data_IF_113443650968
#
_entry.id   IF_113443650968
#
_cell.length_a   1.000
_cell.length_b   1.000
_cell.length_c   1.000
_cell.angle_alpha   90.00
_cell.angle_beta   90.00
_cell.angle_gamma   90.00
#
_symmetry.space_group_name_H-M   'P 1'
#
loop_
_entity.id
_entity.type
_entity.pdbx_description
1 polymer ?
#
# COMPACT_ATOMS: atom_id res chain seq x y z
N UNK A 1 -38.36 33.54 1.94
CA UNK A 1 -38.29 33.71 3.66
C UNK A 1 -39.13 33.78 4.23
N UNK A 2 -40.81 33.59 3.38
CA UNK A 2 -42.03 32.97 4.07
C UNK A 2 -41.48 31.81 4.36
N UNK A 3 -41.06 30.74 3.80
CA UNK A 3 -40.96 29.16 3.92
C UNK A 3 -40.17 29.40 5.07
N UNK A 4 -38.42 29.63 5.28
CA UNK A 4 -37.62 29.70 6.09
C UNK A 4 -37.86 30.25 7.43
N UNK A 5 -39.12 30.87 7.24
CA UNK A 5 -39.44 31.66 8.67
C UNK A 5 -40.37 30.64 9.47
N UNK A 6 -41.13 29.44 8.41
CA UNK A 6 -41.85 28.53 9.02
C UNK A 6 -41.02 27.21 9.42
N UNK A 7 -40.12 27.02 8.84
CA UNK A 7 -39.06 26.37 9.01
C UNK A 7 -38.34 26.00 10.21
N UNK A 8 -37.41 27.33 10.81
CA UNK A 8 -37.44 27.74 11.76
C UNK A 8 -38.46 27.76 13.23
N UNK A 9 -39.51 28.17 12.59
CA UNK A 9 -40.75 27.89 13.96
C UNK A 9 -41.08 26.29 14.14
N UNK A 10 -41.68 25.95 13.03
CA UNK A 10 -41.49 24.59 13.31
C UNK A 10 -40.90 23.19 13.65
N UNK A 11 -39.63 23.87 14.21
CA UNK A 11 -38.31 22.88 14.09
C UNK A 11 -38.33 23.12 15.84
N UNK A 12 -39.01 23.66 16.18
CA UNK A 12 -38.81 23.78 17.96
C UNK A 12 -40.51 23.09 18.88
N UNK A 13 -41.16 22.49 17.67
CA UNK A 13 -42.40 21.96 17.75
C UNK A 13 -41.93 20.53 18.31
N UNK A 14 -42.11 19.75 19.03
CA UNK A 14 -40.96 18.35 19.09
C UNK A 14 -42.14 17.30 18.32
N UNK A 15 -43.48 17.81 18.32
CA UNK A 15 -44.00 16.64 17.39
C UNK A 15 -43.70 16.95 16.11
N UNK A 16 -43.19 17.62 15.14
CA UNK A 16 -42.62 17.99 13.76
C UNK A 16 -41.66 17.22 13.88
N UNK A 17 -40.13 17.47 14.91
CA UNK A 17 -39.39 16.75 14.92
C UNK A 17 -39.74 15.23 14.88
N UNK A 18 -40.32 14.63 15.72
CA UNK A 18 -40.58 13.08 16.16
C UNK A 18 -41.56 12.59 14.61
N UNK A 19 -42.24 13.04 14.27
CA UNK A 19 -42.01 12.52 12.68
C UNK A 19 -41.53 12.55 11.91
N UNK A 20 -40.45 13.54 11.47
CA UNK A 20 -39.54 13.65 10.65
C UNK A 20 -38.75 12.48 10.69
N UNK A 21 -38.38 12.18 12.37
CA UNK A 21 -37.49 11.23 12.97
C UNK A 21 -38.08 10.01 12.25
N UNK A 22 -39.32 9.61 11.99
CA UNK A 22 -39.38 8.33 11.79
C UNK A 22 -39.56 8.43 9.97
N UNK A 23 -39.42 9.20 9.24
CA UNK A 23 -38.74 8.91 7.92
C UNK A 23 -37.25 8.67 7.79
N UNK A 24 -36.81 7.51 7.06
CA UNK A 24 -35.61 6.97 6.75
C UNK A 24 -34.70 7.90 6.65
N UNK A 25 -35.21 9.08 6.00
CA UNK A 25 -34.83 10.35 4.72
C UNK A 25 -35.07 11.31 5.98
N UNK A 26 -35.66 11.48 7.10
CA UNK A 26 -35.62 12.73 7.89
C UNK A 26 -35.26 13.14 8.61
N UNK A 27 -34.12 12.52 8.65
CA UNK A 27 -32.88 13.19 9.41
C UNK A 27 -31.80 14.06 8.82
N UNK A 28 -32.19 13.81 7.27
CA UNK A 28 -31.43 14.49 6.79
C UNK A 28 -31.87 15.94 6.74
N UNK A 29 -33.47 16.04 6.34
CA UNK A 29 -34.13 17.36 6.34
C UNK A 29 -33.83 18.38 7.47
N UNK A 30 -33.43 17.69 8.86
CA UNK A 30 -33.49 18.64 10.07
C UNK A 30 -32.19 19.41 9.64
N UNK A 31 -31.02 18.81 9.23
CA UNK A 31 -29.49 19.34 8.84
C UNK A 31 -29.28 20.15 7.66
N UNK A 32 -30.14 20.55 7.10
CA UNK A 32 -30.27 21.58 5.73
C UNK A 32 -29.96 23.12 6.37
N UNK A 33 -29.74 23.05 7.27
CA UNK A 33 -29.20 24.79 7.70
C UNK A 33 -28.01 24.52 8.84
N UNK A 34 -26.88 25.37 8.64
CA UNK A 34 -26.35 24.97 9.67
C UNK A 34 -26.00 26.21 10.62
N UNK A 35 -25.49 26.16 12.24
CA UNK A 35 -25.70 27.56 12.97
C UNK A 35 -23.86 27.67 12.94
N UNK A 36 -23.51 29.35 12.13
CA UNK A 36 -22.66 29.52 12.46
C UNK A 36 -22.87 31.25 13.32
N UNK A 37 -21.74 30.82 14.50
CA UNK A 37 -22.01 32.13 15.06
C UNK A 37 -23.59 32.74 15.63
N UNK A 38 -24.05 31.51 16.05
CA UNK A 38 -25.40 31.47 16.77
C UNK A 38 -26.61 31.88 15.37
N UNK A 39 -25.78 31.95 14.09
CA UNK A 39 -26.90 32.52 13.39
C UNK A 39 -27.08 31.01 12.23
N UNK A 40 -28.45 30.65 12.06
CA UNK A 40 -28.70 29.71 11.33
C UNK A 40 -28.85 30.41 9.36
N UNK A 41 -27.70 29.58 8.69
CA UNK A 41 -27.42 29.99 7.22
C UNK A 41 -28.03 28.08 6.75
N UNK A 42 -28.31 28.18 5.48
CA UNK A 42 -28.67 27.07 4.93
C UNK A 42 -27.46 26.58 4.33
N UNK A 43 -27.40 25.10 4.33
CA UNK A 43 -26.12 24.24 3.56
C UNK A 43 -25.73 24.66 1.99
N UNK A 44 -24.71 24.19 2.01
CA UNK A 44 -24.03 24.53 0.84
C UNK A 44 -24.82 23.79 -0.24
N UNK A 45 -25.23 22.61 0.09
CA UNK A 45 -26.08 21.87 -0.94
C UNK A 45 -27.09 22.34 -1.79
N UNK A 46 -27.65 23.26 -1.19
CA UNK A 46 -28.93 24.37 -1.80
C UNK A 46 -28.01 25.18 -3.10
N UNK A 47 -26.94 25.77 -2.67
CA UNK A 47 -26.20 26.62 -3.90
C UNK A 47 -25.47 25.80 -4.76
N UNK A 48 -24.53 24.48 -4.64
CA UNK A 48 -24.02 23.67 -5.43
C UNK A 48 -24.05 22.48 -4.98
N UNK A 49 -23.38 21.34 -5.37
CA UNK A 49 -23.67 20.21 -5.66
C UNK A 49 -22.13 20.12 -4.88
N UNK A 50 -22.34 19.66 -3.27
CA UNK A 50 -20.95 19.23 -2.43
C UNK A 50 -20.34 17.81 -2.64
N UNK A 51 -20.82 17.34 -3.64
CA UNK A 51 -20.81 15.79 -3.56
C UNK A 51 -19.45 15.57 -5.01
N UNK A 52 -19.41 16.98 -5.43
CA UNK A 52 -19.07 16.77 -7.06
C UNK A 52 -17.93 17.86 -6.99
N UNK A 53 -16.76 18.46 -7.46
CA UNK A 53 -15.88 19.50 -7.78
C UNK A 53 -16.77 19.84 -8.98
N UNK A 54 -17.34 21.37 -9.20
CA UNK A 54 -17.46 21.76 -10.32
C UNK A 54 -16.23 23.09 -10.27
N UNK A 55 -15.37 22.89 -9.78
CA UNK A 55 -14.50 23.76 -10.01
C UNK A 55 -13.12 23.32 -11.17
N UNK A 56 -13.34 23.62 -12.37
CA UNK A 56 -12.32 23.29 -13.50
C UNK A 56 -11.44 24.26 -13.48
N UNK A 57 -10.11 24.20 -13.47
CA UNK A 57 -9.24 24.84 -13.94
C UNK A 57 -9.61 25.58 -15.46
N UNK A 58 -9.46 26.98 -15.82
CA UNK A 58 -9.83 27.40 -16.68
C UNK A 58 -8.66 28.02 -17.75
N UNK A 59 -7.53 28.17 -16.91
CA UNK A 59 -6.10 28.99 -17.33
C UNK A 59 -5.39 28.96 -16.38
N UNK A 60 -4.07 27.63 -17.12
CA UNK A 60 -3.24 27.59 -16.19
C UNK A 60 -1.96 28.25 -16.34
N UNK A 61 -1.05 28.77 -15.52
CA UNK A 61 0.15 29.84 -15.41
C UNK A 61 1.38 29.17 -16.08
N UNK A 62 1.91 27.86 -16.10
CA UNK A 62 3.11 27.16 -16.89
C UNK A 62 2.29 25.50 -17.12
N UNK A 63 3.26 25.29 -17.85
CA UNK A 63 3.11 23.86 -18.09
C UNK A 63 2.89 22.54 -17.05
N UNK A 64 3.95 22.73 -16.05
CA UNK A 64 3.82 21.71 -14.76
C UNK A 64 1.87 21.89 -14.21
N UNK A 65 1.39 23.13 -13.81
CA UNK A 65 0.25 23.22 -13.44
C UNK A 65 -0.90 23.13 -14.25
N UNK A 66 -0.51 22.74 -16.05
CA UNK A 66 -1.38 22.32 -16.72
C UNK A 66 -1.64 20.69 -16.43
N UNK A 67 0.29 20.07 -16.45
CA UNK A 67 0.24 18.77 -16.17
C UNK A 67 -0.80 18.32 -15.25
N UNK A 68 -0.09 18.72 -14.11
CA UNK A 68 -0.92 18.73 -12.54
C UNK A 68 -2.47 18.84 -12.95
N UNK A 69 -3.21 19.94 -13.60
CA UNK A 69 -4.31 19.76 -14.39
C UNK A 69 -5.28 18.41 -15.04
N UNK A 70 -4.54 17.92 -15.63
CA UNK A 70 -4.68 17.15 -16.75
C UNK A 70 -4.17 15.36 -15.63
N UNK A 71 -3.65 15.47 -15.36
CA UNK A 71 -3.73 14.30 -14.05
C UNK A 71 -4.58 14.58 -13.37
N UNK A 72 -5.03 15.27 -12.45
CA UNK A 72 -6.40 15.37 -12.04
C UNK A 72 -7.70 14.86 -12.46
N UNK A 73 -7.42 15.35 -13.77
CA UNK A 73 -9.51 15.67 -14.58
C UNK A 73 -9.56 14.01 -15.35
N UNK A 74 -8.41 13.63 -16.20
CA UNK A 74 -8.19 12.45 -16.51
C UNK A 74 -7.29 11.11 -16.00
N UNK A 75 -6.48 11.55 -15.08
CA UNK A 75 -5.34 10.25 -14.65
C UNK A 75 -4.10 10.02 -15.35
N UNK A 76 -4.18 10.89 -16.49
CA UNK A 76 -3.19 10.88 -17.62
C UNK A 76 -2.71 12.26 -18.05
N UNK A 77 -1.74 12.02 -18.78
CA UNK A 77 -0.97 13.57 -19.81
C UNK A 77 -2.06 13.65 -20.49
N UNK A 78 -2.87 14.58 -20.72
CA UNK A 78 -4.11 14.55 -22.39
C UNK A 78 -3.62 16.23 -22.74
N UNK A 79 -2.56 16.03 -23.78
CA UNK A 79 -1.98 17.36 -24.45
C UNK A 79 -3.14 18.29 -24.80
N UNK A 80 -3.91 17.68 -25.71
CA UNK A 80 -5.44 19.05 -26.39
C UNK A 80 -5.73 19.69 -25.11
N UNK A 81 -5.86 18.87 -23.84
CA UNK A 81 -6.65 19.33 -22.90
C UNK A 81 -5.67 20.80 -22.05
N UNK A 82 -4.31 20.26 -21.82
CA UNK A 82 -3.32 20.83 -21.52
C UNK A 82 -2.67 21.86 -22.22
N UNK A 83 -3.15 21.91 -23.70
CA UNK A 83 -3.16 23.19 -24.94
C UNK A 83 -4.42 24.04 -24.65
N UNK A 84 -5.13 23.60 -24.33
CA UNK A 84 -6.45 24.60 -23.51
C UNK A 84 -6.49 25.30 -22.64
N UNK A 85 -5.50 24.51 -21.54
CA UNK A 85 -5.47 25.57 -20.31
C UNK A 85 -4.22 27.20 -20.54
N UNK A 86 -3.47 26.56 -21.93
CA UNK A 86 -2.17 27.38 -22.32
C UNK A 86 -2.69 27.60 -23.48
N UNK A 87 -2.59 28.73 -24.12
CA UNK A 87 -3.37 29.17 -25.04
C UNK A 87 -2.49 30.00 -25.85
N UNK A 88 -1.18 30.20 -25.23
CA UNK A 88 -0.20 30.82 -25.98
C UNK A 88 0.95 29.68 -26.31
N UNK A 89 0.56 28.27 -26.26
CA UNK A 89 1.61 27.25 -26.40
C UNK A 89 0.65 26.11 -27.56
N UNK A 90 1.75 25.62 -28.17
CA UNK A 90 1.37 24.45 -29.12
C UNK A 90 1.70 22.99 -28.07
N UNK A 91 0.79 21.86 -28.90
CA UNK A 91 1.15 20.62 -27.63
C UNK A 91 2.68 20.23 -28.03
N UNK A 92 3.45 20.57 -29.18
CA UNK A 92 5.10 20.04 -28.90
C UNK A 92 5.87 20.98 -27.99
N UNK A 93 5.39 22.65 -27.97
CA UNK A 93 5.61 23.52 -27.07
C UNK A 93 6.15 23.32 -26.09
N UNK A 94 4.39 22.19 -24.90
CA UNK A 94 4.30 21.95 -24.11
C UNK A 94 4.96 20.75 -23.87
N UNK A 95 5.62 19.51 -24.94
CA UNK A 95 5.71 18.41 -24.85
C UNK A 95 7.90 19.07 -24.59
N UNK A 96 7.95 19.98 -25.56
CA UNK A 96 9.72 20.37 -24.94
C UNK A 96 9.88 20.76 -23.68
N UNK A 97 7.90 21.86 -22.61
CA UNK A 97 9.05 22.52 -21.94
C UNK A 97 8.52 21.56 -20.82
N UNK A 98 8.34 20.66 -21.12
CA UNK A 98 8.00 19.14 -19.84
C UNK A 98 9.32 18.09 -20.16
N UNK A 99 10.21 18.27 -21.33
CA UNK A 99 11.53 17.16 -21.16
C UNK A 99 12.23 17.24 -20.13
N UNK A 100 12.08 15.61 -19.43
CA UNK A 100 12.67 15.05 -18.81
C UNK A 100 11.06 14.78 -17.69
N UNK A 101 10.10 15.27 -17.60
CA UNK A 101 8.92 14.91 -16.82
C UNK A 101 7.97 14.42 -17.30
N UNK A 102 8.15 14.00 -18.79
CA UNK A 102 6.88 13.16 -19.22
C UNK A 102 7.76 12.27 -20.44
N UNK A 103 7.51 11.36 -20.64
CA UNK A 103 8.08 10.25 -21.45
C UNK A 103 6.87 9.87 -22.55
N UNK A 104 7.32 9.28 -23.57
CA UNK A 104 6.22 8.92 -24.66
C UNK A 104 6.09 7.46 -23.76
N UNK A 105 4.86 6.32 -23.88
CA UNK A 105 4.89 5.27 -23.50
C UNK A 105 3.66 4.32 -24.77
N UNK A 106 4.50 4.04 -25.34
CA UNK A 106 3.59 3.41 -26.53
C UNK A 106 2.63 2.08 -26.27
N UNK A 107 2.51 1.47 -24.89
CA UNK A 107 1.66 0.49 -24.44
C UNK A 107 0.28 1.32 -24.06
N UNK A 108 0.44 2.51 -23.66
CA UNK A 108 -0.70 3.75 -23.26
C UNK A 108 -1.04 4.51 -24.63
N UNK A 109 0.04 4.42 -25.56
CA UNK A 109 -0.10 5.14 -27.12
C UNK A 109 -0.04 6.90 -26.65
N UNK A 110 0.20 7.08 -25.64
CA UNK A 110 0.19 8.67 -24.70
C UNK A 110 1.49 8.44 -24.30
N UNK A 111 1.88 10.36 -23.16
CA UNK A 111 2.53 10.49 -22.48
C UNK A 111 2.42 10.16 -20.90
N UNK A 112 3.67 9.57 -20.72
CA UNK A 112 3.20 9.73 -19.06
C UNK A 112 4.36 10.18 -17.86
N UNK A 113 3.64 10.61 -17.08
CA UNK A 113 4.68 11.42 -15.85
C UNK A 113 6.35 10.33 -15.98
N UNK A 114 7.30 11.18 -15.91
CA UNK A 114 8.17 10.94 -15.63
C UNK A 114 8.44 10.00 -14.60
N UNK A 115 8.22 10.58 -13.03
CA UNK A 115 7.98 9.18 -11.42
C UNK A 115 7.06 7.70 -11.64
N UNK A 116 6.62 7.90 -12.72
CA UNK A 116 5.71 6.82 -13.08
C UNK A 116 5.86 5.73 -14.10
N UNK A 117 6.78 6.39 -14.99
CA UNK A 117 7.49 5.90 -15.97
C UNK A 117 8.90 4.89 -16.19
N UNK A 118 9.62 6.10 -15.24
CA UNK A 118 10.92 5.74 -14.92
C UNK A 118 10.56 4.61 -13.85
N UNK A 119 9.83 4.04 -13.40
CA UNK A 119 9.90 3.46 -11.73
C UNK A 119 8.86 1.83 -12.27
N UNK A 120 8.88 1.23 -11.49
CA UNK A 120 8.76 -0.26 -11.59
C UNK A 120 9.64 -0.81 -12.39
N UNK A 121 9.37 -1.97 -13.17
CA UNK A 121 10.36 -2.98 -13.82
C UNK A 121 10.87 -2.09 -15.03
N UNK A 122 12.06 -1.91 -14.91
CA UNK A 122 12.23 -0.66 -16.02
C UNK A 122 13.04 -1.54 -17.51
N UNK A 123 13.68 -3.15 -16.21
CA UNK A 123 14.00 -3.44 -17.43
C UNK A 123 12.73 -4.07 -18.56
N UNK A 124 12.07 -5.02 -18.06
CA UNK A 124 10.74 -5.31 -18.85
C UNK A 124 10.39 -4.21 -19.49
N UNK A 125 9.97 -2.96 -18.96
CA UNK A 125 9.60 -1.50 -19.82
C UNK A 125 10.57 -1.03 -20.95
N UNK A 126 12.36 -1.31 -20.81
CA UNK A 126 12.97 -0.95 -21.61
C UNK A 126 12.79 -2.18 -23.15
N UNK A 127 12.80 -3.52 -22.77
CA UNK A 127 12.81 -4.45 -23.90
C UNK A 127 11.70 -4.58 -24.14
N UNK A 128 10.21 -3.86 -24.01
CA UNK A 128 9.19 -3.72 -24.56
C UNK A 128 9.10 -2.18 -25.90
N UNK A 129 9.84 -1.63 -25.29
CA UNK A 129 9.95 -0.13 -25.62
C UNK A 129 11.03 -0.57 -27.01
N UNK A 130 12.01 -1.25 -26.42
CA UNK A 130 12.94 -1.25 -27.51
C UNK A 130 12.56 -2.32 -28.82
N UNK A 131 11.70 -3.13 -28.68
CA UNK A 131 10.72 -3.98 -29.55
C UNK A 131 9.53 -3.65 -30.25
N UNK A 132 9.16 -2.27 -29.89
CA UNK A 132 8.41 -1.69 -30.16
C UNK A 132 9.01 -0.59 -31.16
N UNK A 133 9.88 -0.17 -31.15
CA UNK A 133 10.77 0.81 -31.82
C UNK A 133 11.45 -0.02 -33.31
N UNK A 134 11.97 -1.29 -33.47
CA UNK A 134 12.31 -1.87 -34.30
C UNK A 134 10.98 -1.54 -35.56
N UNK A 135 9.86 -1.97 -34.98
CA UNK A 135 8.79 -1.72 -36.18
C UNK A 135 8.35 -0.05 -36.52
N UNK A 136 8.78 0.85 -35.78
CA UNK A 136 9.19 2.39 -35.47
C UNK A 136 10.05 2.89 -35.14
N UNK A 137 11.39 2.92 -36.18
CA UNK A 137 12.70 3.17 -36.47
C UNK A 137 12.68 4.64 -36.26
N UNK A 138 11.64 5.55 -36.83
CA UNK A 138 11.65 7.16 -36.81
C UNK A 138 11.08 7.60 -36.00
N UNK A 139 10.80 7.23 -34.75
CA UNK A 139 10.12 7.70 -33.27
C UNK A 139 10.84 8.44 -32.81
N UNK A 140 11.43 9.38 -32.63
CA UNK A 140 12.40 9.98 -31.95
C UNK A 140 11.86 10.35 -30.20
N UNK A 141 10.59 10.37 -30.21
CA UNK A 141 9.64 10.38 -28.45
C UNK A 141 10.17 8.84 -27.85
N UNK A 142 10.28 7.94 -28.77
CA UNK A 142 10.17 6.85 -28.49
C UNK A 142 11.58 6.39 -27.65
N UNK A 143 12.86 7.19 -28.64
CA UNK A 143 13.96 6.63 -28.35
C UNK A 143 14.22 7.59 -27.10
N UNK A 144 14.19 8.56 -26.94
CA UNK A 144 14.49 9.23 -25.90
C UNK A 144 13.87 8.90 -24.57
N UNK A 145 12.57 8.10 -24.72
CA UNK A 145 11.70 7.44 -23.69
C UNK A 145 12.68 5.93 -23.55
N UNK A 146 13.22 5.67 -24.29
CA UNK A 146 14.37 4.04 -24.61
C UNK A 146 15.53 4.68 -23.73
N UNK A 147 15.76 5.81 -24.08
CA UNK A 147 17.41 5.99 -23.23
C UNK A 147 17.13 6.62 -21.66
N UNK A 148 16.11 7.03 -21.56
CA UNK A 148 16.10 7.07 -19.93
C UNK A 148 15.73 6.07 -19.20
N UNK A 149 14.81 5.16 -19.67
CA UNK A 149 14.71 3.92 -19.18
C UNK A 149 16.31 2.89 -18.90
N UNK A 150 16.86 3.13 -19.65
CA UNK A 150 17.96 2.69 -20.43
C UNK A 150 19.46 3.24 -19.03
N UNK A 151 19.15 4.80 -18.68
CA UNK A 151 20.13 5.40 -18.11
C UNK A 151 19.51 4.96 -16.34
N UNK A 152 18.20 4.65 -16.46
CA UNK A 152 18.03 4.76 -14.89
C UNK A 152 17.94 3.05 -14.49
N UNK A 153 18.50 2.05 -15.72
CA UNK A 153 18.79 0.51 -15.07
C UNK A 153 19.44 0.37 -13.82
N UNK A 154 19.06 -0.34 -13.08
CA UNK A 154 20.07 -0.53 -11.67
C UNK A 154 21.11 -1.24 -12.19
N UNK A 155 22.38 -1.02 -11.47
CA UNK A 155 23.55 -1.50 -11.94
C UNK A 155 23.04 -3.35 -11.17
N UNK A 156 23.70 -4.20 -11.89
CA UNK A 156 24.07 -5.48 -11.50
C UNK A 156 24.32 -5.79 -10.60
N UNK A 157 24.13 -6.82 -9.50
CA UNK A 157 24.29 -7.05 -8.03
C UNK A 157 24.84 -8.45 -8.76
N UNK A 158 26.33 -8.54 -8.10
CA UNK A 158 27.23 -9.58 -8.62
C UNK A 158 26.81 -10.68 -7.12
N UNK A 159 27.42 -11.55 -7.77
CA UNK A 159 27.38 -13.00 -6.62
C UNK A 159 27.87 -12.82 -5.47
N UNK A 160 28.71 -12.39 -5.52
CA UNK A 160 29.45 -12.13 -3.96
C UNK A 160 28.74 -10.85 -3.09
N UNK A 161 28.30 -10.21 -3.53
CA UNK A 161 27.10 -9.53 -2.74
C UNK A 161 26.17 -9.83 -2.32
N UNK A 162 25.42 -11.28 -2.81
CA UNK A 162 24.27 -11.75 -2.48
C UNK A 162 24.05 -12.35 -1.34
N UNK A 163 22.97 -12.12 -0.79
CA UNK A 163 22.90 -13.31 0.76
C UNK A 163 22.25 -14.22 0.16
N UNK A 164 22.66 -15.43 0.26
CA UNK A 164 21.65 -16.59 -0.10
C UNK A 164 21.09 -17.37 1.46
N UNK A 165 20.09 -18.13 1.23
CA UNK A 165 19.71 -18.33 2.42
C UNK A 165 18.90 -19.73 1.78
N UNK A 166 18.73 -20.73 2.70
CA UNK A 166 18.10 -22.05 2.14
C UNK A 166 16.57 -21.82 1.89
N UNK A 167 15.87 -22.29 1.25
CA UNK A 167 13.99 -22.02 1.43
C UNK A 167 13.61 -20.80 0.37
N UNK A 168 14.45 -19.93 -0.10
CA UNK A 168 13.93 -18.81 -1.37
C UNK A 168 13.44 -19.08 -1.90
N UNK A 169 12.05 -18.34 -2.32
CA UNK A 169 11.21 -18.71 -3.27
C UNK A 169 11.64 -18.63 -4.86
N UNK A 170 12.57 -17.59 -5.06
CA UNK A 170 12.85 -17.23 -6.33
C UNK A 170 14.13 -18.33 -6.29
N UNK A 171 14.91 -18.85 -5.45
CA UNK A 171 15.53 -20.00 -5.96
C UNK A 171 15.29 -21.30 -6.35
N UNK A 172 15.36 -22.34 -7.53
CA UNK A 172 14.64 -23.13 -8.26
C UNK A 172 14.40 -24.38 -7.22
N UNK A 173 13.34 -24.96 -7.11
CA UNK A 173 13.46 -25.98 -6.00
C UNK A 173 14.45 -26.87 -6.15
N UNK A 174 14.66 -27.44 -7.96
CA UNK A 174 15.73 -28.23 -8.49
C UNK A 174 17.31 -27.37 -8.22
N UNK A 175 17.36 -26.57 -7.24
CA UNK A 175 18.88 -26.30 -6.73
C UNK A 175 18.86 -26.53 -5.72
N UNK A 176 17.85 -26.71 -4.53
CA UNK A 176 17.75 -27.72 -3.60
C UNK A 176 17.59 -29.14 -3.52
N UNK A 177 17.15 -29.41 -4.54
CA UNK A 177 17.14 -31.35 -4.88
C UNK A 177 18.89 -31.45 -4.89
N UNK A 178 19.49 -30.71 -5.97
CA UNK A 178 20.80 -30.82 -5.74
C UNK A 178 21.83 -30.95 -4.87
N UNK A 179 21.31 -29.79 -4.19
CA UNK A 179 22.66 -29.25 -2.82
C UNK A 179 22.04 -30.91 -1.76
N UNK A 180 20.87 -31.17 -1.75
CA UNK A 180 20.56 -32.22 -0.82
C UNK A 180 20.53 -33.26 -1.59
N UNK A 181 20.96 -33.34 -2.51
CA UNK A 181 21.73 -34.96 -2.69
C UNK A 181 22.54 -35.13 -2.94
N UNK A 182 23.70 -33.98 -3.14
CA UNK A 182 25.06 -33.94 -2.73
C UNK A 182 25.39 -34.13 -1.34
N UNK A 183 24.81 -33.12 -0.75
CA UNK A 183 24.65 -33.17 1.04
C UNK A 183 24.69 -34.73 1.91
N UNK A 184 23.59 -35.03 1.48
CA UNK A 184 23.30 -36.56 2.15
C UNK A 184 23.80 -37.75 1.22
N UNK A 185 23.87 -37.16 0.09
CA UNK A 185 25.03 -38.26 -0.90
C UNK A 185 23.97 -39.43 -0.92
N UNK A 186 22.69 -39.32 -1.57
CA UNK A 186 21.74 -39.90 -2.18
C UNK A 186 20.63 -39.04 -2.99
N UNK A 187 19.92 -39.25 -4.31
CA UNK A 187 19.06 -38.91 -5.02
C UNK A 187 17.82 -38.56 -3.82
N UNK A 188 17.39 -36.87 -4.02
CA UNK A 188 16.74 -36.19 -3.25
C UNK A 188 15.98 -35.34 -4.42
N UNK A 189 14.67 -35.17 -4.44
CA UNK A 189 14.33 -34.10 -5.47
C UNK A 189 13.19 -33.39 -4.32
N UNK A 190 13.27 -31.82 -4.40
CA UNK A 190 12.77 -31.18 -4.19
C UNK A 190 11.48 -30.25 -5.14
N UNK A 191 10.40 -30.20 -4.39
CA UNK A 191 9.62 -29.59 -5.48
C UNK A 191 8.68 -28.56 -4.48
N UNK A 192 8.83 -27.37 -5.25
CA UNK A 192 7.58 -26.28 -4.24
C UNK A 192 6.34 -25.98 -4.90
N UNK A 193 5.59 -26.13 -3.89
CA UNK A 193 4.37 -25.75 -4.72
C UNK A 193 3.69 -24.08 -4.14
N UNK A 194 3.63 -23.57 -4.81
CA UNK A 194 3.31 -21.89 -4.80
C UNK A 194 1.84 -21.60 -4.26
N UNK A 195 0.99 -22.59 -4.38
CA UNK A 195 -0.53 -22.38 -3.84
C UNK A 195 -0.79 -22.67 -2.30
N UNK A 196 0.21 -23.54 -1.78
CA UNK A 196 0.70 -23.92 -0.38
C UNK A 196 1.46 -23.59 0.04
N UNK A 197 2.66 -22.79 -0.19
CA UNK A 197 3.54 -22.32 0.13
C UNK A 197 4.49 -23.77 1.02
N UNK A 198 4.45 -24.75 0.31
CA UNK A 198 5.40 -25.78 0.66
C UNK A 198 6.01 -26.45 -0.13
N UNK A 199 7.57 -26.76 0.67
CA UNK A 199 8.05 -27.87 0.12
C UNK A 199 8.12 -29.69 -0.04
N UNK A 200 8.12 -30.35 -0.74
CA UNK A 200 7.70 -31.39 -0.72
C UNK A 200 8.98 -32.26 -1.42
N UNK A 201 9.45 -33.17 -0.40
CA UNK A 201 11.01 -33.53 -0.62
C UNK A 201 10.87 -35.26 -0.36
N UNK A 202 11.49 -35.82 -2.58
CA UNK A 202 11.35 -37.00 -2.39
C UNK A 202 12.51 -38.02 -2.30
N UNK A 203 12.59 -39.12 -1.68
CA UNK A 203 14.05 -39.85 -1.33
C UNK A 203 13.48 -40.86 -1.66
N UNK A 204 14.00 -42.16 -2.90
CA UNK A 204 13.62 -42.95 -2.89
C UNK A 204 14.37 -44.24 -2.24
N UNK A 205 15.78 -44.13 -1.48
CA UNK A 205 16.32 -44.97 -0.60
C UNK A 205 17.03 -43.77 0.40
N UNK A 206 16.32 -43.45 1.94
CA UNK A 206 17.24 -43.08 2.94
C UNK A 206 18.63 -43.92 3.77
N UNK A 207 19.49 -42.84 3.45
CA UNK A 207 20.82 -43.83 3.60
C UNK A 207 21.12 -43.21 5.47
N UNK A 208 22.45 -44.23 5.58
CA UNK A 208 22.95 -43.45 7.35
C UNK A 208 23.09 -41.95 7.38
N UNK A 209 23.27 -41.05 6.66
CA UNK A 209 23.31 -39.55 6.67
C UNK A 209 22.03 -39.25 6.79
N UNK A 210 21.13 -39.48 6.70
CA UNK A 210 19.53 -39.34 6.92
C UNK A 210 19.33 -39.76 8.10
N UNK A 211 19.46 -41.26 8.24
CA UNK A 211 19.25 -41.51 9.44
C UNK A 211 19.83 -41.31 10.44
N UNK A 212 21.21 -41.39 10.72
CA UNK A 212 21.87 -41.53 11.75
C UNK A 212 22.20 -39.97 12.05
N UNK A 213 23.42 -39.19 10.95
CA UNK A 213 24.41 -37.56 11.49
C UNK A 213 23.69 -36.79 11.43
N UNK A 214 22.43 -36.46 10.60
CA UNK A 214 21.44 -35.53 9.97
C UNK A 214 20.25 -35.39 11.02
N UNK A 215 19.87 -36.47 11.53
CA UNK A 215 18.83 -36.98 12.50
C UNK A 215 18.76 -36.83 14.19
N UNK A 216 17.60 -36.34 14.49
CA UNK A 216 17.30 -36.41 15.99
C UNK A 216 16.46 -37.43 16.68
N UNK A 217 17.13 -38.20 17.70
CA UNK A 217 15.94 -38.94 18.34
C UNK A 217 14.82 -38.73 19.15
N UNK A 218 13.85 -37.86 19.05
CA UNK A 218 13.06 -37.85 20.30
C UNK A 218 12.27 -38.60 21.18
N UNK A 219 11.73 -38.72 21.98
CA UNK A 219 10.99 -39.88 22.61
C UNK A 219 10.05 -40.52 21.80
N UNK A 220 9.24 -39.28 21.02
CA UNK A 220 7.78 -40.29 20.61
C UNK A 220 7.93 -40.44 18.91
N UNK A 221 9.01 -40.49 18.72
CA UNK A 221 9.55 -40.21 17.24
C UNK A 221 10.79 -39.87 16.93
N UNK A 222 11.36 -40.30 15.39
CA UNK A 222 12.51 -39.78 15.14
C UNK A 222 12.55 -38.72 14.29
N UNK A 223 13.17 -37.24 13.85
CA UNK A 223 13.48 -36.35 13.40
C UNK A 223 14.37 -37.21 12.54
N UNK A 224 14.04 -37.67 11.34
CA UNK A 224 15.49 -37.82 9.78
C UNK A 224 15.96 -36.99 9.50
N UNK A 225 16.76 -36.68 8.58
CA UNK A 225 17.21 -35.53 7.87
C UNK A 225 16.71 -34.74 7.20
N UNK A 226 15.85 -35.66 6.40
CA UNK A 226 14.78 -35.18 5.44
C UNK A 226 13.72 -34.27 6.09
N UNK A 227 13.40 -34.31 7.45
CA UNK A 227 12.36 -33.63 8.40
C UNK A 227 12.94 -32.21 8.09
N UNK A 228 14.76 -31.91 8.82
CA UNK A 228 15.37 -31.20 9.22
C UNK A 228 15.43 -30.97 8.22
N UNK A 229 15.75 -30.84 6.79
CA UNK A 229 16.04 -30.33 5.59
C UNK A 229 14.71 -29.63 5.65
N UNK A 230 13.44 -30.30 5.77
CA UNK A 230 12.18 -29.46 5.37
C UNK A 230 11.88 -28.54 6.48
N UNK A 231 12.26 -28.48 7.80
CA UNK A 231 12.29 -27.35 8.59
C UNK A 231 13.42 -26.26 8.20
N UNK A 232 14.78 -26.29 7.58
CA UNK A 232 15.43 -25.66 6.56
C UNK A 232 14.77 -25.00 5.80
N UNK A 233 14.08 -25.64 5.23
CA UNK A 233 13.31 -24.64 3.75
C UNK A 233 12.60 -23.91 4.33
N UNK A 234 11.78 -24.08 5.30
CA UNK A 234 10.67 -23.71 5.42
C UNK A 234 10.68 -22.79 7.02
N UNK A 235 12.17 -22.31 7.35
CA UNK A 235 12.39 -21.26 8.22
C UNK A 235 11.88 -21.54 9.92
N UNK A 236 11.81 -22.67 9.78
CA UNK A 236 10.80 -23.26 10.82
C UNK A 236 11.87 -24.47 12.22
N UNK A 237 11.27 -24.44 13.11
CA UNK A 237 12.04 -25.60 14.38
C UNK A 237 11.79 -26.66 14.39
N UNK A 238 11.60 -27.89 14.42
CA UNK A 238 10.54 -28.60 14.77
C UNK A 238 9.99 -29.06 16.10
N UNK A 239 8.75 -29.10 16.34
CA UNK A 239 8.18 -29.63 17.86
C UNK A 239 8.73 -30.76 18.23
N UNK A 240 9.77 -30.63 19.15
CA UNK A 240 9.88 -32.04 19.70
C UNK A 240 9.65 -32.27 21.04
N UNK A 241 8.81 -32.85 21.22
CA UNK A 241 8.11 -33.08 23.04
C UNK A 241 8.88 -34.44 23.96
N UNK A 242 8.33 -34.93 24.75
CA UNK A 242 8.74 -35.97 25.66
C UNK A 242 7.81 -35.64 26.70
N UNK A 243 7.53 -37.54 27.48
CA UNK A 243 6.98 -37.11 28.64
C UNK A 243 7.02 -36.69 29.91
N UNK A 244 6.20 -35.94 30.88
CA UNK A 244 6.75 -35.63 32.47
C UNK A 244 5.90 -35.77 33.17
N UNK A 245 5.97 -36.94 33.92
CA UNK A 245 5.08 -37.13 35.40
C UNK A 245 5.18 -36.15 35.83
N UNK A 246 3.93 -35.46 36.01
CA UNK A 246 3.06 -34.57 37.21
C UNK A 246 2.25 -35.67 38.13
N UNK A 247 2.27 -35.21 39.77
CA UNK A 247 1.49 -35.24 40.40
C UNK A 247 0.30 -34.34 40.24
N UNK A 248 -1.04 -34.86 40.21
CA UNK A 248 -1.99 -33.76 40.49
C UNK A 248 -2.25 -33.52 41.94
N UNK A 249 -2.06 -32.11 42.17
CA UNK A 249 -2.32 -31.73 43.71
C UNK A 249 -4.20 -31.63 44.08
N UNK A 250 -4.46 -32.80 43.21
CA UNK A 250 -5.80 -32.66 44.22
C UNK A 250 -6.34 -33.74 44.00
N UNK A 251 -5.72 -34.71 43.05
CA UNK A 251 -6.12 -36.04 43.21
C UNK A 251 -5.24 -37.08 44.09
N UNK A 252 -3.48 -36.62 44.05
CA UNK A 252 -2.54 -37.05 44.32
C UNK A 252 -1.76 -38.25 43.46
N UNK A 253 -2.92 -38.37 41.80
CA UNK A 253 -2.41 -39.37 40.89
C UNK A 253 -1.58 -38.72 39.83
N UNK A 254 -0.44 -40.05 39.80
CA UNK A 254 0.61 -39.48 39.05
C UNK A 254 0.00 -39.29 37.36
N UNK A 255 0.01 -37.67 36.98
CA UNK A 255 -0.48 -38.07 35.03
C UNK A 255 0.74 -37.82 34.42
N UNK A 256 0.86 -38.70 33.52
CA UNK A 256 1.92 -38.08 32.15
C UNK A 256 1.12 -36.98 30.96
N UNK A 257 1.83 -35.58 31.01
CA UNK A 257 1.83 -34.87 30.35
C UNK A 257 3.07 -34.85 29.30
N UNK A 258 2.51 -34.31 28.30
CA UNK A 258 3.75 -33.91 26.72
C UNK A 258 4.02 -32.59 27.52
N UNK A 259 5.62 -32.24 27.36
CA UNK A 259 6.20 -31.15 27.52
C UNK A 259 7.31 -31.14 26.29
N UNK A 260 7.29 -29.61 26.04
CA UNK A 260 8.77 -29.38 25.10
C UNK A 260 9.84 -30.00 25.85
N UNK A 261 10.83 -30.79 24.74
CA UNK A 261 12.11 -31.05 25.18
C UNK A 261 13.22 -30.16 24.81
N UNK A 262 13.23 -29.10 25.42
CA UNK A 262 14.06 -27.85 24.62
C UNK A 262 15.62 -28.88 24.55
N UNK A 263 16.17 -29.41 24.92
CA UNK A 263 17.81 -30.31 24.51
C UNK A 263 17.63 -30.77 23.20
N UNK A 264 16.65 -31.48 22.64
CA UNK A 264 16.34 -32.02 21.61
C UNK A 264 15.81 -31.30 20.41
N UNK A 265 15.29 -30.19 20.83
CA UNK A 265 14.83 -29.33 19.98
C UNK A 265 16.17 -27.78 20.02
N UNK A 266 17.11 -28.28 20.75
CA UNK A 266 18.47 -27.45 20.42
C UNK A 266 19.42 -28.46 19.89
N UNK A 267 19.35 -29.57 19.94
CA UNK A 267 19.88 -30.41 18.79
C UNK A 267 19.43 -30.71 17.59
N UNK A 268 18.45 -30.21 17.12
CA UNK A 268 17.60 -30.37 16.36
C UNK A 268 17.74 -28.86 14.82
N UNK A 269 18.03 -27.81 16.08
CA UNK A 269 18.22 -26.74 15.16
C UNK A 269 19.84 -26.06 15.06
N UNK A 270 20.54 -26.85 15.68
CA UNK A 270 22.33 -26.95 15.28
C UNK A 270 22.49 -27.61 14.35
N UNK A 271 21.80 -28.76 13.92
CA UNK A 271 22.07 -29.50 12.50
C UNK A 271 20.74 -28.90 11.29
N UNK A 272 19.87 -27.86 12.08
CA UNK A 272 18.91 -27.22 10.46
C UNK A 272 20.34 -25.47 10.54
N UNK A 273 20.91 -25.54 10.91
CA UNK A 273 21.96 -24.37 10.99
C UNK A 273 22.80 -24.91 10.09
N UNK A 274 23.56 -26.02 10.75
CA UNK A 274 25.03 -26.66 9.42
C UNK A 274 24.14 -27.01 8.03
N UNK A 275 22.72 -27.41 8.27
CA UNK A 275 22.25 -27.33 6.80
C UNK A 275 22.38 -26.43 5.77
N UNK A 276 22.17 -25.24 6.82
CA UNK A 276 21.65 -23.97 6.23
C UNK A 276 23.30 -23.22 5.78
N UNK A 277 24.45 -23.71 6.21
CA UNK A 277 25.44 -22.58 6.18
C UNK A 277 26.20 -24.20 5.07
N UNK A 278 25.85 -25.20 4.98
CA UNK A 278 26.42 -26.19 3.91
C UNK A 278 26.00 -25.49 2.66
N UNK A 279 24.73 -25.10 2.74
CA UNK A 279 23.94 -24.81 1.34
C UNK A 279 24.54 -23.44 0.49
N UNK A 280 24.58 -22.52 1.76
CA UNK A 280 25.75 -21.24 1.25
C UNK A 280 27.43 -21.77 0.72
N UNK A 281 28.13 -22.62 1.36
CA UNK A 281 29.45 -23.08 1.02
C UNK A 281 29.33 -24.03 -0.23
N UNK A 282 28.50 -24.48 -0.90
CA UNK A 282 27.90 -25.38 -1.85
C UNK A 282 28.12 -23.87 -3.16
N UNK A 283 27.23 -23.33 -2.44
CA UNK A 283 26.70 -22.20 -3.91
C UNK A 283 28.23 -21.61 -4.08
N UNK A 284 28.95 -21.50 -2.90
CA UNK A 284 30.12 -20.60 -3.23
C UNK A 284 31.08 -21.54 -4.35
N UNK A 285 30.84 -22.97 -4.27
CA UNK A 285 32.26 -24.13 -4.63
C UNK A 285 31.52 -24.19 -6.50
N UNK A 286 29.74 -23.71 -6.90
CA UNK A 286 29.84 -23.99 -8.33
C UNK A 286 30.47 -23.53 -9.05
N UNK A 287 30.27 -23.67 -10.49
CA UNK A 287 30.83 -23.45 -11.25
C UNK A 287 30.21 -22.00 -11.57
N UNK A 288 31.04 -21.53 -12.29
CA UNK A 288 31.08 -19.84 -12.59
C UNK A 288 29.75 -19.71 -13.42
N UNK A 289 29.43 -20.45 -13.97
CA UNK A 289 28.19 -20.29 -15.52
C UNK A 289 26.78 -20.82 -14.76
N UNK A 290 26.82 -21.70 -13.51
CA UNK A 290 25.72 -21.52 -12.57
C UNK A 290 25.84 -20.40 -11.58
N UNK A 291 26.73 -19.74 -11.03
CA UNK A 291 26.41 -18.66 -10.40
C UNK A 291 26.37 -17.58 -11.23
N UNK A 292 26.34 -17.20 -12.28
CA UNK A 292 25.86 -16.31 -13.52
C UNK A 292 24.22 -16.48 -13.39
N UNK A 293 23.87 -17.54 -14.01
CA UNK A 293 22.17 -18.26 -13.80
C UNK A 293 21.78 -17.76 -12.89
N UNK A 294 22.24 -17.41 -11.58
CA UNK A 294 21.52 -17.23 -10.55
C UNK A 294 21.47 -15.89 -10.30
N UNK A 295 22.78 -15.34 -10.53
CA UNK A 295 22.97 -13.86 -10.59
C UNK A 295 22.19 -13.18 -11.83
N UNK A 296 21.57 -13.55 -12.72
CA UNK A 296 21.38 -12.89 -13.60
C UNK A 296 19.45 -13.23 -13.33
N UNK A 297 18.98 -14.13 -12.82
CA UNK A 297 17.69 -14.41 -12.14
C UNK A 297 17.23 -13.51 -10.82
N UNK A 298 18.62 -13.18 -9.98
CA UNK A 298 17.96 -12.42 -9.13
C UNK A 298 18.01 -11.06 -9.39
N UNK A 299 19.02 -10.32 -10.45
CA UNK A 299 18.78 -9.25 -10.65
C UNK A 299 17.42 -8.70 -11.67
N UNK A 300 17.01 -10.07 -12.40
CA UNK A 300 15.89 -10.06 -13.00
C UNK A 300 14.46 -10.02 -12.37
N UNK A 301 14.28 -10.68 -11.13
CA UNK A 301 13.24 -10.57 -10.13
C UNK A 301 13.51 -9.41 -8.84
N UNK A 302 14.54 -9.03 -8.46
CA UNK A 302 14.84 -8.35 -7.85
C UNK A 302 15.40 -6.75 -7.77
N UNK A 303 15.73 -6.67 -8.34
CA UNK A 303 17.00 -5.59 -8.96
C UNK A 303 16.88 -4.82 -10.37
N UNK A 304 15.44 -5.39 -10.75
CA UNK A 304 14.97 -4.89 -12.52
C UNK A 304 13.98 -3.64 -11.92
N UNK A 305 13.62 -3.39 -10.54
CA UNK A 305 12.82 -2.38 -10.06
C UNK A 305 13.40 -0.67 -9.35
N UNK A 306 13.15 -0.16 -10.23
CA UNK A 306 13.25 1.53 -9.51
C UNK A 306 12.52 2.19 -8.89
N UNK A 307 12.18 2.32 -7.82
CA UNK A 307 11.24 3.09 -6.88
C UNK A 307 11.39 4.80 -7.55
N UNK A 308 10.48 5.17 -7.48
CA UNK A 308 9.47 6.47 -7.94
C UNK A 308 10.26 7.49 -6.88
N UNK A 309 11.00 8.69 -8.23
CA UNK A 309 11.56 9.85 -6.93
C UNK A 309 10.94 10.89 -7.97
N UNK A 310 9.56 11.54 -6.15
CA UNK A 310 9.01 12.19 -6.77
C UNK A 310 9.68 13.58 -6.35
N UNK A 311 9.47 14.58 -7.42
CA UNK A 311 10.48 16.00 -7.46
C UNK A 311 9.62 16.88 -7.55
N UNK A 312 8.84 17.62 -6.33
CA UNK A 312 7.96 18.14 -5.79
C UNK A 312 8.32 20.09 -5.31
N UNK A 313 9.93 20.08 -6.23
CA UNK A 313 10.07 21.38 -6.09
C UNK A 313 9.49 22.55 -6.17
N UNK A 314 9.19 22.05 -7.66
CA UNK A 314 8.04 23.07 -8.72
C UNK A 314 6.60 23.85 -8.07
N UNK A 315 6.06 22.50 -6.71
CA UNK A 315 4.83 23.47 -6.37
C UNK A 315 5.08 24.49 -5.74
N UNK A 316 3.72 25.32 -5.95
CA UNK A 316 3.97 26.35 -4.83
C UNK A 316 2.30 26.32 -4.41
N UNK A 317 2.23 26.76 -2.93
CA UNK A 317 1.15 26.68 -1.72
C UNK A 317 0.80 28.07 -1.85
N UNK A 318 -0.04 28.67 -2.66
CA UNK A 318 -0.40 30.04 -2.43
C UNK A 318 -0.78 30.56 -0.79
N UNK A 319 -1.99 29.83 -0.64
CA UNK A 319 -2.68 30.04 0.68
C UNK A 319 -2.05 29.13 1.99
N UNK A 320 -0.89 28.68 2.03
CA UNK A 320 -0.14 28.59 2.93
C UNK A 320 0.61 29.82 3.97
N UNK A 321 0.36 29.65 5.33
CA UNK A 321 0.46 30.63 5.70
C UNK A 321 1.73 30.28 6.54
N UNK A 322 2.89 31.11 6.02
CA UNK A 322 4.28 29.82 6.73
C UNK A 322 4.42 30.55 7.67
N UNK A 323 3.96 32.01 7.75
CA UNK A 323 4.34 33.18 9.22
C UNK A 323 3.88 32.51 10.57
N UNK A 324 2.63 31.82 9.93
CA UNK A 324 1.62 31.68 11.25
C UNK A 324 2.85 30.43 11.70
N UNK A 325 3.32 29.28 10.45
CA UNK A 325 3.38 27.99 10.92
C UNK A 325 4.71 28.24 11.49
N UNK A 326 5.71 29.58 11.42
CA UNK A 326 7.07 29.88 12.15
C UNK A 326 8.11 29.14 10.98
N UNK A 327 7.94 28.97 9.57
CA UNK A 327 8.97 28.55 9.06
C UNK A 327 8.72 29.23 7.54
N UNK A 328 10.34 29.26 6.71
CA UNK A 328 10.58 30.19 5.81
C UNK A 328 10.02 29.19 4.83
N UNK A 329 10.15 28.53 4.67
CA UNK A 329 9.29 27.22 3.36
C UNK A 329 9.27 25.73 3.69
N UNK A 330 8.70 24.91 3.11
CA UNK A 330 8.36 23.57 3.45
C UNK A 330 9.55 22.88 2.93
N UNK A 331 10.24 21.95 3.46
CA UNK A 331 11.31 20.74 3.15
C UNK A 331 11.34 20.55 1.95
N UNK A 332 12.59 20.14 1.03
CA UNK A 332 12.07 19.54 -0.12
C UNK A 332 11.44 18.17 0.17
N UNK A 333 11.55 17.35 1.27
CA UNK A 333 10.99 16.20 1.08
C UNK A 333 9.50 16.30 1.89
N UNK A 334 9.19 17.45 2.01
CA UNK A 334 7.87 17.68 2.09
C UNK A 334 7.12 17.64 1.11
N UNK A 335 7.31 18.85 0.15
CA UNK A 335 7.18 18.86 -1.09
C UNK A 335 7.02 17.66 -1.86
N UNK A 336 8.25 16.69 -2.60
CA UNK A 336 7.92 15.58 -2.42
C UNK A 336 6.78 14.68 -2.36
N UNK A 337 6.83 14.28 -1.03
CA UNK A 337 5.83 13.39 -0.31
C UNK A 337 3.77 14.48 -1.38
N UNK A 338 4.34 15.43 -0.86
CA UNK A 338 2.68 16.29 -1.13
C UNK A 338 2.53 15.82 -3.05
N UNK A 339 3.86 16.28 -3.44
CA UNK A 339 3.43 15.51 -4.80
C UNK A 339 3.16 14.42 -5.14
N UNK A 340 3.75 13.36 -5.22
CA UNK A 340 3.61 11.83 -4.86
C UNK A 340 2.02 11.99 -4.62
N UNK A 341 1.11 12.26 -3.42
CA UNK A 341 -0.18 12.69 -2.96
C UNK A 341 -0.79 12.62 -4.02
N UNK A 342 -0.61 13.65 -4.77
CA UNK A 342 -1.07 14.18 -5.68
C UNK A 342 -1.57 13.63 -7.05
N UNK A 343 -0.22 12.85 -7.70
CA UNK A 343 0.24 12.44 -8.68
C UNK A 343 -0.69 10.65 -8.40
N UNK A 344 -0.24 9.88 -7.83
CA UNK A 344 -0.71 8.75 -6.90
C UNK A 344 -2.17 8.64 -6.58
N UNK A 345 -2.60 7.63 -6.87
CA UNK A 345 -4.03 7.81 -6.06
C UNK A 345 -3.69 6.88 -4.82
N UNK A 346 -2.46 6.93 -4.18
CA UNK A 346 -2.25 6.78 -2.80
C UNK A 346 -0.69 6.63 -2.84
N UNK A 347 -0.07 6.27 -1.59
CA UNK A 347 0.72 6.17 -0.94
C UNK A 347 1.26 6.14 0.09
N UNK A 348 3.09 6.16 0.97
CA UNK A 348 3.16 5.47 2.29
C UNK A 348 4.29 6.72 2.31
N UNK A 349 3.63 7.62 3.59
CA UNK A 349 5.02 8.27 3.52
C UNK A 349 5.99 8.37 4.90
N UNK A 350 7.04 7.46 4.53
CA UNK A 350 7.78 6.82 5.91
C UNK A 350 8.83 8.06 6.27
N UNK A 351 8.39 8.91 6.70
CA UNK A 351 9.32 10.08 6.98
C UNK A 351 9.70 9.77 8.59
N UNK A 352 10.93 9.72 9.18
CA UNK A 352 11.44 9.92 10.18
C UNK A 352 9.89 10.64 11.33
N UNK A 353 10.44 10.60 12.68
CA UNK A 353 9.96 11.30 13.46
C UNK A 353 10.44 12.87 13.76
N UNK A 354 9.59 13.99 13.30
CA UNK A 354 9.81 15.10 13.54
C UNK A 354 9.89 15.63 12.20
N UNK A 355 10.19 14.57 11.08
CA UNK A 355 9.96 15.12 9.33
C UNK A 355 8.70 16.30 9.12
N UNK A 356 7.98 16.45 10.11
CA UNK A 356 6.70 17.64 9.81
C UNK A 356 5.79 16.88 8.69
N UNK A 357 5.22 15.45 9.26
CA UNK A 357 4.07 14.19 8.24
C UNK A 357 2.89 15.09 8.65
N UNK A 358 2.61 15.54 9.78
CA UNK A 358 1.27 16.52 10.13
C UNK A 358 1.06 17.59 9.08
N UNK A 359 2.09 17.86 8.49
CA UNK A 359 1.79 19.25 7.82
C UNK A 359 1.77 19.24 6.58
N UNK A 360 2.34 18.14 5.77
CA UNK A 360 2.60 17.17 4.75
C UNK A 360 0.29 16.20 4.79
N UNK A 361 0.10 15.79 5.32
CA UNK A 361 -1.02 15.77 5.87
C UNK A 361 -2.08 16.91 5.42
N UNK A 362 -1.67 17.97 6.15
CA UNK A 362 -2.67 19.32 6.41
C UNK A 362 -2.68 19.91 4.51
N UNK A 363 -1.42 19.82 4.05
CA UNK A 363 -1.13 20.64 2.71
C UNK A 363 -1.64 19.37 1.52
N UNK A 364 -1.13 18.31 1.97
CA UNK A 364 -1.99 17.43 0.66
C UNK A 364 -3.40 17.60 0.43
N UNK A 365 -3.77 17.61 1.46
CA UNK A 365 -5.42 17.08 1.61
C UNK A 365 -6.22 19.01 1.24
N UNK A 366 -5.52 19.93 1.52
CA UNK A 366 -5.91 21.59 1.08
C UNK A 366 -5.14 21.19 -0.70
N UNK A 367 -4.44 21.21 -0.69
CA UNK A 367 -3.82 21.17 -2.01
C UNK A 367 -4.87 20.08 -3.27
N UNK A 368 -4.73 18.99 -2.47
CA UNK A 368 -5.82 18.22 -3.24
C UNK A 368 -7.38 18.75 -3.62
N UNK A 369 -7.97 19.38 -2.49
CA UNK A 369 -9.34 20.37 -2.66
C UNK A 369 -8.93 21.30 -3.79
N UNK A 370 -8.13 21.96 -3.49
CA UNK A 370 -7.78 23.35 -4.42
C UNK A 370 -8.30 23.43 -5.83
N UNK A 371 -7.09 21.92 -5.93
CA UNK A 371 -6.99 21.46 -7.66
C UNK A 371 -7.90 20.94 -7.95
N UNK A 372 -9.48 20.62 -7.30
CA UNK A 372 -10.13 19.34 -7.44
C UNK A 372 -10.05 18.04 -7.11
N UNK A 373 -8.95 17.73 -7.00
CA UNK A 373 -8.45 15.81 -6.85
C UNK A 373 -9.57 15.47 -5.56
N UNK A 374 -9.81 16.10 -5.02
CA UNK A 374 -10.68 15.98 -3.96
C UNK A 374 -11.79 17.00 -3.63
N UNK A 375 -12.63 15.95 -3.11
CA UNK A 375 -14.03 16.93 -2.79
C UNK A 375 -14.28 17.09 -1.51
N UNK A 376 -14.04 16.23 -0.78
CA UNK A 376 -13.77 16.52 0.40
C UNK A 376 -13.15 15.54 1.10
N UNK A 377 -12.11 16.17 1.16
CA UNK A 377 -10.60 15.45 1.61
C UNK A 377 -10.89 14.76 2.71
N UNK A 378 -10.50 14.03 3.41
CA UNK A 378 -10.47 13.37 5.34
C UNK A 378 -9.22 12.85 6.11
N UNK A 379 -9.02 13.16 6.81
CA UNK A 379 -7.50 12.86 7.57
C UNK A 379 -8.14 12.60 8.44
N UNK A 380 -7.78 10.95 8.82
CA UNK A 380 -7.99 9.87 9.80
C UNK A 380 -6.59 10.19 10.85
N UNK A 381 -6.88 9.90 12.06
CA UNK A 381 -5.73 10.46 12.89
C UNK A 381 -6.05 9.76 14.29
N UNK A 382 -5.28 9.16 15.33
CA UNK A 382 -5.41 8.85 16.15
C UNK A 382 -5.74 9.96 17.75
N UNK A 383 -6.62 9.31 18.00
CA UNK A 383 -7.41 10.26 19.45
C UNK A 383 -6.32 11.50 20.04
N UNK A 384 -5.30 10.63 20.49
CA UNK A 384 -4.63 11.33 20.70
C UNK A 384 -3.41 12.84 19.93
N UNK A 385 -3.56 12.29 18.88
CA UNK A 385 -3.02 13.23 17.60
C UNK A 385 -3.84 14.27 17.00
N UNK A 386 -5.14 13.89 16.73
CA UNK A 386 -6.38 14.70 15.85
C UNK A 386 -6.28 15.87 16.58
N UNK A 387 -6.47 16.61 17.67
CA UNK A 387 -6.33 17.94 18.34
C UNK A 387 -4.77 18.59 17.53
N UNK A 388 -3.73 18.33 17.69
CA UNK A 388 -2.63 18.74 16.85
C UNK A 388 -3.00 18.98 15.24
N UNK A 389 -3.65 18.00 14.76
CA UNK A 389 -3.76 18.00 13.10
C UNK A 389 -4.66 19.20 12.92
N UNK A 390 -5.49 19.00 14.12
CA UNK A 390 -6.96 20.52 13.67
C UNK A 390 -6.19 21.74 13.79
N UNK A 391 -5.34 21.85 14.58
CA UNK A 391 -4.23 22.98 15.41
C UNK A 391 -3.59 23.36 14.08
N UNK A 392 -2.46 22.09 13.42
CA UNK A 392 -1.88 22.50 12.75
C UNK A 392 -2.27 23.25 11.29
N UNK A 393 -3.56 22.18 10.86
CA UNK A 393 -4.20 22.98 9.73
C UNK A 393 -5.04 23.97 9.98
N UNK A 394 -5.82 25.14 10.91
CA UNK A 394 -5.74 26.02 11.37
C UNK A 394 -4.56 27.38 11.01
N UNK A 395 -3.65 26.79 11.35
CA UNK A 395 -2.48 27.61 11.34
C UNK A 395 -1.37 27.54 10.15
N UNK A 396 -1.66 26.50 9.02
CA UNK A 396 -1.04 26.88 7.96
C UNK A 396 -2.37 27.02 6.97
N UNK A 397 -3.64 26.64 6.95
CA UNK A 397 -4.48 27.35 6.07
C UNK A 397 -5.51 28.33 7.03
N UNK A 398 -5.75 29.13 7.62
CA UNK A 398 -6.32 30.19 8.48
C UNK A 398 -7.75 30.04 7.78
N UNK A 399 -8.33 30.04 6.36
CA UNK A 399 -9.24 31.04 5.90
C UNK A 399 -10.36 29.11 5.59
N UNK A 400 -9.50 27.99 6.02
CA UNK A 400 -9.82 26.95 5.18
C UNK A 400 -11.21 26.76 6.31
N UNK A 401 -12.18 25.95 5.78
CA UNK A 401 -13.15 25.62 6.58
C UNK A 401 -12.99 23.97 7.17
N UNK A 402 -12.77 23.70 7.90
CA UNK A 402 -12.23 22.46 8.59
C UNK A 402 -14.06 22.22 9.18
N UNK A 403 -13.81 20.31 8.99
CA UNK A 403 -14.89 20.17 10.50
C UNK A 403 -14.09 19.18 11.53
N UNK A 404 -14.02 19.76 12.45
CA UNK A 404 -13.12 18.74 13.58
C UNK A 404 -14.61 18.74 14.88
N UNK A 405 -14.68 17.07 15.14
CA UNK A 405 -16.15 17.16 15.81
C UNK A 405 -14.93 16.67 16.90
N UNK A 406 -15.35 17.53 18.59
CA UNK A 406 -14.65 16.80 19.51
C UNK A 406 -14.87 15.82 20.00
N UNK A 407 -14.76 15.29 20.99
CA UNK A 407 -15.40 14.46 21.97
C UNK A 407 -16.42 14.42 22.23
N UNK A 408 -16.69 15.30 23.31
CA UNK A 408 -18.22 16.23 23.43
C UNK A 408 -19.39 16.16 22.13
N UNK A 409 -18.54 16.96 20.93
CA UNK A 409 -19.47 16.66 19.99
C UNK A 409 -20.31 15.31 19.30
N UNK A 410 -19.55 14.37 19.59
CA UNK A 410 -19.60 13.37 18.52
C UNK A 410 -20.64 11.78 19.51
N UNK A 411 -21.74 12.67 20.11
CA UNK A 411 -22.62 11.44 20.72
C UNK A 411 -23.79 10.84 20.01
N UNK A 412 -23.80 9.75 20.92
CA UNK A 412 -24.82 8.95 20.09
C UNK A 412 -25.82 10.04 19.49
N UNK A 413 -26.28 10.96 20.15
CA UNK A 413 -27.31 11.73 19.65
C UNK A 413 -26.92 12.72 18.90
N UNK A 414 -25.86 13.48 18.70
CA UNK A 414 -25.16 14.70 17.81
C UNK A 414 -24.62 13.52 16.42
N UNK A 415 -24.09 12.15 16.52
CA UNK A 415 -23.51 11.73 15.56
C UNK A 415 -23.90 11.46 13.98
N UNK A 416 -25.41 11.17 13.95
CA UNK A 416 -26.25 11.80 12.92
C UNK A 416 -26.13 12.92 12.43
N UNK A 417 -25.91 14.38 12.94
CA UNK A 417 -25.91 15.57 12.28
C UNK A 417 -24.76 15.55 11.98
N UNK A 418 -23.49 15.32 12.70
CA UNK A 418 -22.25 15.07 12.10
C UNK A 418 -22.20 14.83 10.54
N UNK A 419 -22.53 13.88 10.72
CA UNK A 419 -22.71 12.91 9.11
C UNK A 419 -23.31 13.36 8.17
N UNK A 420 -24.53 14.11 8.55
CA UNK A 420 -25.02 15.29 7.94
C UNK A 420 -24.91 16.32 7.07
N UNK A 421 -23.75 16.76 8.14
CA UNK A 421 -22.81 17.93 7.97
C UNK A 421 -22.09 17.83 7.28
N UNK A 422 -21.09 16.39 7.55
CA UNK A 422 -20.24 16.33 6.72
C UNK A 422 -20.57 15.93 5.11
N UNK A 423 -22.13 15.67 4.99
CA UNK A 423 -22.90 15.19 3.29
C UNK A 423 -23.32 16.50 2.79
N UNK A 424 -23.82 17.53 3.40
CA UNK A 424 -24.27 18.74 2.83
C UNK A 424 -23.52 19.97 2.49
N UNK A 425 -22.84 19.91 3.56
CA UNK A 425 -21.23 21.36 3.36
C UNK A 425 -20.46 21.13 2.84
N UNK A 426 -19.44 21.82 2.17
CA UNK A 426 -18.70 21.68 1.71
C UNK A 426 -17.48 22.44 2.19
N UNK A 427 -16.50 21.12 2.85
CA UNK A 427 -15.44 21.35 3.83
C UNK A 427 -13.90 21.13 2.95
N UNK A 428 -13.11 21.83 3.35
CA UNK A 428 -11.73 22.29 3.27
C UNK A 428 -11.07 21.01 3.67
N UNK A 429 -11.44 20.15 4.70
CA UNK A 429 -10.98 18.79 5.04
C UNK A 429 -12.33 18.47 6.08
N UNK A 430 -11.96 17.21 6.50
CA UNK A 430 -12.61 16.65 7.98
C UNK A 430 -11.55 16.45 8.34
N UNK A 431 -12.02 16.17 9.73
CA UNK A 431 -10.71 15.43 10.82
C UNK A 431 -11.51 14.65 11.48
N UNK A 432 -11.30 13.34 11.63
CA UNK A 432 -11.79 12.59 12.66
C UNK A 432 -10.83 11.67 13.47
N UNK A 433 -11.39 10.88 14.23
CA UNK A 433 -10.55 9.73 14.88
C UNK A 433 -10.84 8.40 13.87
N UNK A 434 -10.13 7.49 14.48
CA UNK A 434 -10.32 5.68 13.94
C UNK A 434 -11.62 5.52 14.32
N UNK A 435 -11.99 5.78 15.49
CA UNK A 435 -12.89 5.20 16.03
C UNK A 435 -14.36 6.16 15.65
N UNK A 436 -14.13 7.11 15.56
CA UNK A 436 -15.27 8.24 14.64
C UNK A 436 -15.80 7.54 13.16
N UNK A 437 -14.59 7.38 12.71
CA UNK A 437 -14.91 7.03 11.08
C UNK A 437 -15.42 5.96 10.87
N UNK A 438 -14.94 4.73 11.93
CA UNK A 438 -15.80 3.12 12.00
C UNK A 438 -17.01 3.12 12.41
N UNK A 439 -17.45 4.41 12.99
CA UNK A 439 -18.94 4.94 13.03
C UNK A 439 -19.91 5.20 11.68
N UNK A 440 -19.31 5.74 10.48
CA UNK A 440 -20.07 5.76 9.51
C UNK A 440 -20.15 4.56 8.69
N UNK A 441 -22.17 5.11 8.43
CA UNK A 441 -22.24 3.48 7.65
C UNK A 441 -21.96 3.06 6.52
N UNK A 442 -21.24 1.91 6.53
CA UNK A 442 -21.12 1.49 5.03
C UNK A 442 -22.62 0.81 4.48
N UNK A 443 -22.40 1.21 3.21
CA UNK A 443 -23.24 0.81 1.86
C UNK A 443 -23.47 -0.79 2.28
N UNK A 444 -24.79 -1.15 1.98
CA UNK A 444 -25.05 -2.16 1.89
C UNK A 444 -24.62 -3.84 1.10
N UNK A 445 -23.94 -2.75 -0.17
CA UNK A 445 -23.62 -3.37 -1.52
C UNK A 445 -22.00 -3.75 -1.50
N UNK A 446 -21.30 -2.66 -0.44
CA UNK A 446 -19.95 -2.82 -0.54
C UNK A 446 -19.69 -3.87 0.66
N UNK A 447 -20.89 -3.55 1.69
CA UNK A 447 -20.55 -5.30 2.67
C UNK A 447 -20.66 -6.57 1.46
N UNK A 448 -21.78 -6.44 1.13
CA UNK A 448 -22.06 -7.92 0.00
C UNK A 448 -20.78 -8.26 -0.68
N UNK A 449 -20.42 -6.96 -1.33
CA UNK A 449 -19.34 -7.62 -1.88
C UNK A 449 -17.95 -7.29 -1.55
N UNK A 450 -17.57 -7.09 -0.10
CA UNK A 450 -16.64 -7.83 0.46
C UNK A 450 -16.85 -9.32 0.70
N UNK A 451 -17.77 -9.89 1.64
CA UNK A 451 -18.34 -10.93 1.80
C UNK A 451 -18.04 -11.71 0.84
N UNK A 452 -18.68 -11.49 -0.57
CA UNK A 452 -18.67 -12.48 -1.70
C UNK A 452 -17.49 -12.75 -1.93
N UNK A 453 -16.45 -11.66 -2.17
CA UNK A 453 -14.84 -12.25 -2.31
C UNK A 453 -13.97 -12.77 -1.31
N UNK A 454 -14.68 -12.47 -0.30
CA UNK A 454 -14.00 -13.68 1.21
C UNK A 454 -14.39 -15.09 0.65
N UNK A 455 -16.25 -14.82 0.17
CA UNK A 455 -16.76 -16.29 -0.01
C UNK A 455 -15.86 -17.08 -1.26
N UNK A 456 -15.32 -15.88 -2.42
CA UNK A 456 -15.27 -16.52 -3.60
C UNK A 456 -13.39 -17.13 -3.49
N UNK A 457 -13.12 -16.08 -2.22
CA UNK A 457 -11.41 -17.22 -1.59
C UNK A 457 -11.31 -18.40 -1.33
N UNK A 458 -12.72 -18.74 -0.27
CA UNK A 458 -12.77 -20.00 0.41
C UNK A 458 -13.07 -20.90 -0.23
N UNK A 459 -13.88 -20.84 -1.28
CA UNK A 459 -14.13 -21.55 -2.49
C UNK A 459 -13.16 -22.18 -2.93
N UNK A 460 -12.12 -21.35 -3.63
CA UNK A 460 -10.94 -21.49 -4.26
C UNK A 460 -9.90 -22.49 -4.14
N UNK A 461 -9.44 -22.06 -2.24
CA UNK A 461 -9.09 -22.61 -1.68
C UNK A 461 -9.57 -24.28 -1.44
N UNK A 462 -10.73 -24.04 -1.19
CA UNK A 462 -11.24 -25.82 -1.08
C UNK A 462 -11.30 -26.20 -2.21
N UNK A 463 -11.47 -25.90 -3.08
CA UNK A 463 -11.00 -26.45 -4.67
C UNK A 463 -9.75 -26.80 -4.65
N UNK A 464 -9.00 -26.21 -4.35
CA UNK A 464 -7.39 -26.88 -4.42
C UNK A 464 -7.38 -27.73 -3.39
N UNK A 465 -8.16 -27.91 -2.36
CA UNK A 465 -7.56 -29.07 -1.28
C UNK A 465 -8.44 -30.11 -2.21
N UNK A 466 -9.43 -30.20 -2.51
CA UNK A 466 -9.95 -31.30 -2.67
C UNK A 466 -9.17 -32.22 -4.18
N UNK A 467 -8.55 -31.24 -4.97
CA UNK A 467 -7.88 -31.63 -5.83
C UNK A 467 -6.46 -32.33 -5.23
N UNK A 468 -6.12 -31.96 -4.34
CA UNK A 468 -5.07 -32.71 -3.75
C UNK A 468 -5.33 -33.75 -2.72
N UNK A 469 -6.59 -33.85 -2.69
CA UNK A 469 -7.02 -35.45 -1.94
C UNK A 469 -6.96 -34.94 -0.84
N UNK A 470 -6.59 -33.93 -0.06
CA UNK A 470 -7.22 -34.08 0.92
C UNK A 470 -8.66 -33.30 1.79
N UNK A 471 -9.56 -34.62 2.03
CA UNK A 471 -11.15 -33.89 2.13
C UNK A 471 -10.59 -33.32 3.83
#
# INVERSE_FOLDING_TARGET
>A
RRQRQMCIRDRNKKANTDVIKMDAMGMEMLFLERSIDGHFVKADIFDHPTAFSSAELSIASDPLEALGASLNKYGSVELSYMASLLPEMEENDIISALEGRIYYNPEAGSYEVADKFISGNVIEKADRLASWLLDHPDHEEGKQSLAALMAARPTPIPFADLDFNLGERWIPAAVYGEFASDFFGTDIRVAYHANMDEYTITCDRKNGNIWHKYAVQGEFRRYDGLHLLKHALHNTIPDINKSKEIIDPSSGETKSIKVRDGEKIQQANNKIEEIRQDFVDWLTRRPETFKEQLTDRYNELFNCFVRPNFDGAHQSFPDLDLKRLGIPDLYKSQKDAVWMLKTNSGGICDHEVGAGKTLIMCTAAYEMKRLGLANKPMIIGLKANVFDIADTFRKAYPNARILYPGKDDFTKQNRQRIFVDIKNNDWDCIILTHEQFGMIPQALEIQQAILQKEMDSVEENLNVLRREGKD
#
